data_IF_187294255613
#
_entry.id   IF_187294255613
#
_cell.length_a   1.000
_cell.length_b   1.000
_cell.length_c   1.000
_cell.angle_alpha   90.00
_cell.angle_beta   90.00
_cell.angle_gamma   90.00
#
_symmetry.space_group_name_H-M   'P 1'
#
loop_
_entity.id
_entity.type
_entity.pdbx_description
1 polymer ?
#
# COMPACT_ATOMS: atom_id res chain seq x y z
N UNK A 1 0.87 -12.05 -0.20
CA UNK A 1 2.13 -13.56 -0.12
C UNK A 1 3.65 -13.46 0.30
N UNK A 2 4.35 -12.30 -0.24
CA UNK A 2 5.66 -11.74 0.10
C UNK A 2 5.76 -12.02 1.80
N UNK A 3 4.51 -11.16 2.60
CA UNK A 3 4.39 -11.00 3.90
C UNK A 3 4.39 -12.05 4.37
N UNK A 4 3.15 -12.80 4.15
CA UNK A 4 3.05 -14.34 4.59
C UNK A 4 4.53 -15.16 4.31
N UNK A 5 5.31 -15.47 3.80
CA UNK A 5 6.61 -16.32 3.37
C UNK A 5 7.85 -16.22 4.92
N UNK A 6 7.34 -14.29 4.45
CA UNK A 6 8.55 -14.11 5.99
C UNK A 6 7.38 -14.23 6.94
N UNK A 7 6.57 -13.98 7.61
CA UNK A 7 6.07 -15.08 8.85
C UNK A 7 6.63 -16.23 9.10
N UNK A 8 6.55 -17.20 8.06
CA UNK A 8 6.84 -18.67 7.82
C UNK A 8 8.24 -18.94 8.21
N UNK A 9 9.32 -17.79 7.42
CA UNK A 9 10.67 -18.23 7.75
C UNK A 9 11.07 -17.63 9.32
N UNK A 10 10.51 -16.49 10.03
CA UNK A 10 10.71 -15.79 10.68
C UNK A 10 10.24 -16.15 11.92
N UNK A 11 8.94 -17.09 12.31
CA UNK A 11 7.85 -17.48 13.16
C UNK A 11 8.22 -19.17 12.75
N UNK A 12 9.20 -19.88 12.40
CA UNK A 12 9.09 -21.22 12.18
C UNK A 12 8.48 -22.14 13.09
N UNK A 13 7.80 -22.81 13.55
CA UNK A 13 7.12 -23.67 14.56
C UNK A 13 6.43 -22.90 15.15
N UNK A 14 5.77 -21.68 15.50
CA UNK A 14 5.33 -21.07 16.65
C UNK A 14 4.39 -20.60 15.84
N UNK A 15 4.13 -20.42 14.49
CA UNK A 15 3.10 -20.03 13.84
C UNK A 15 2.70 -20.93 12.29
N UNK A 16 1.77 -21.43 11.87
CA UNK A 16 1.52 -22.38 10.64
C UNK A 16 0.39 -21.01 9.74
N UNK A 17 0.81 -20.78 8.79
CA UNK A 17 0.28 -19.85 7.87
C UNK A 17 -0.48 -20.62 6.77
N UNK A 18 -1.36 -20.17 6.13
CA UNK A 18 -2.18 -20.30 4.95
C UNK A 18 -2.97 -19.04 4.41
N UNK A 19 -3.03 -19.05 3.18
CA UNK A 19 -3.76 -18.04 2.24
C UNK A 19 -4.67 -18.43 1.26
N UNK A 20 -5.91 -17.43 0.75
CA UNK A 20 -7.06 -17.67 -0.10
C UNK A 20 -6.97 -16.58 -0.65
N UNK A 21 -7.12 -17.03 -1.96
CA UNK A 21 -7.49 -15.91 -2.85
C UNK A 21 -9.06 -15.71 -2.97
N UNK A 22 -9.42 -14.61 -2.41
CA UNK A 22 -10.71 -14.09 -2.23
C UNK A 22 -11.11 -12.98 -3.36
N UNK A 23 -12.59 -12.86 -3.76
CA UNK A 23 -12.84 -11.35 -4.18
C UNK A 23 -14.09 -10.69 -3.13
N UNK A 24 -14.45 -9.30 -3.55
CA UNK A 24 -15.53 -9.15 -2.46
C UNK A 24 -16.49 -10.22 -2.25
N UNK A 25 -17.14 -10.59 -3.08
CA UNK A 25 -18.61 -11.33 -3.17
C UNK A 25 -18.23 -12.68 -2.42
N UNK A 26 -17.07 -13.40 -2.47
CA UNK A 26 -16.84 -14.44 -1.62
C UNK A 26 -16.47 -14.57 -0.08
N UNK A 27 -16.14 -13.34 -0.21
CA UNK A 27 -15.11 -12.92 1.14
C UNK A 27 -15.27 -13.18 2.56
N UNK A 28 -16.97 -13.12 3.02
CA UNK A 28 -17.51 -13.38 3.79
C UNK A 28 -17.43 -15.40 4.28
N UNK A 29 -17.96 -15.85 2.78
CA UNK A 29 -17.46 -17.36 2.60
C UNK A 29 -15.45 -17.76 3.06
N UNK A 30 -14.92 -17.15 2.21
CA UNK A 30 -13.31 -17.16 2.48
C UNK A 30 -12.73 -16.97 4.52
N UNK A 31 -13.50 -15.98 4.69
CA UNK A 31 -12.76 -15.92 6.13
C UNK A 31 -13.50 -16.95 6.84
N UNK A 32 -14.80 -17.09 6.88
CA UNK A 32 -15.37 -18.47 7.81
C UNK A 32 -15.19 -19.46 7.73
N UNK A 33 -14.35 -19.84 6.34
CA UNK A 33 -13.76 -20.95 6.30
C UNK A 33 -12.44 -21.08 6.37
N UNK A 34 -11.53 -20.01 6.58
CA UNK A 34 -10.40 -19.88 7.45
C UNK A 34 -10.48 -20.60 8.83
N UNK A 35 -11.30 -19.38 9.19
CA UNK A 35 -12.10 -19.44 10.90
C UNK A 35 -11.98 -21.26 11.32
N UNK A 36 -12.75 -21.88 10.94
CA UNK A 36 -13.45 -23.14 10.70
C UNK A 36 -12.37 -24.33 10.55
N UNK A 37 -11.55 -23.70 9.77
CA UNK A 37 -10.41 -24.27 9.81
C UNK A 37 -8.98 -24.13 10.50
N UNK A 38 -9.59 -23.29 11.62
CA UNK A 38 -8.71 -23.56 12.40
C UNK A 38 -7.81 -22.15 12.63
N UNK A 39 -7.88 -21.16 11.99
CA UNK A 39 -7.15 -19.91 12.27
C UNK A 39 -7.50 -18.78 13.23
N UNK A 40 -6.73 -18.59 13.90
CA UNK A 40 -6.85 -17.61 15.28
C UNK A 40 -6.82 -16.29 14.58
N UNK A 41 -6.55 -16.18 13.61
CA UNK A 41 -6.16 -14.76 13.26
C UNK A 41 -6.10 -14.62 11.86
N UNK A 42 -6.78 -13.70 11.29
CA UNK A 42 -7.52 -13.36 9.55
C UNK A 42 -6.69 -11.70 9.56
N UNK A 43 -5.75 -11.69 8.45
CA UNK A 43 -5.40 -10.91 8.04
C UNK A 43 -6.19 -10.62 6.19
N UNK A 44 -6.97 -9.78 6.14
CA UNK A 44 -7.71 -9.24 5.16
C UNK A 44 -6.73 -8.51 4.47
N UNK A 45 -6.52 -8.50 2.98
CA UNK A 45 -5.60 -7.47 2.59
C UNK A 45 -6.28 -5.95 1.71
N UNK A 46 -6.86 -5.78 1.78
CA UNK A 46 -8.10 -4.73 0.87
C UNK A 46 -9.16 -4.21 1.58
N UNK A 47 -9.27 -3.16 1.43
CA UNK A 47 -10.50 -2.57 2.48
C UNK A 47 -11.39 -2.85 1.66
N UNK A 48 -11.88 -3.26 0.58
CA UNK A 48 -13.29 -4.37 -0.12
C UNK A 48 -13.11 -5.11 1.12
N UNK A 49 -12.78 -5.70 1.41
CA UNK A 49 -13.15 -6.93 2.67
C UNK A 49 -13.40 -6.34 3.87
N UNK A 50 -13.39 -5.25 3.83
CA UNK A 50 -14.32 -4.49 5.75
C UNK A 50 -15.21 -5.07 5.96
N UNK A 51 -16.33 -4.98 5.10
CA UNK A 51 -17.91 -5.23 5.70
C UNK A 51 -17.95 -7.18 5.95
N UNK A 52 -16.99 -8.18 5.11
CA UNK A 52 -17.25 -8.94 5.14
C UNK A 52 -16.29 -9.59 6.97
N UNK A 53 -15.31 -8.57 6.82
CA UNK A 53 -13.92 -8.76 8.51
C UNK A 53 -15.13 -8.26 9.48
N UNK A 54 -16.19 -7.43 9.31
CA UNK A 54 -17.03 -6.91 10.85
C UNK A 54 -17.98 -7.88 10.40
N UNK A 55 -18.85 -8.68 9.48
CA UNK A 55 -19.72 -9.70 9.92
C UNK A 55 -18.66 -10.85 10.76
N UNK A 56 -17.76 -11.78 10.17
CA UNK A 56 -17.27 -12.76 10.27
C UNK A 56 -16.64 -12.05 12.14
N UNK A 57 -16.25 -11.06 12.16
CA UNK A 57 -16.04 -10.48 13.91
C UNK A 57 -16.94 -10.97 15.01
N UNK A 58 -18.10 -10.67 14.55
CA UNK A 58 -19.25 -10.62 14.92
C UNK A 58 -20.02 -11.97 15.65
N UNK A 59 -19.69 -12.92 14.21
CA UNK A 59 -19.99 -14.68 14.07
C UNK A 59 -18.66 -15.72 14.96
N UNK A 60 -17.41 -14.93 14.72
CA UNK A 60 -16.63 -15.53 15.24
C UNK A 60 -15.47 -14.46 16.27
N UNK A 61 -16.23 -14.41 17.61
CA UNK A 61 -15.84 -13.64 18.89
C UNK A 61 -14.34 -13.81 19.16
N UNK A 62 -14.12 -14.83 19.20
CA UNK A 62 -12.66 -15.61 19.60
C UNK A 62 -11.65 -15.21 18.36
N UNK A 63 -12.18 -15.56 16.67
CA UNK A 63 -10.88 -15.16 15.97
C UNK A 63 -10.66 -13.25 15.79
N UNK A 64 -9.35 -13.37 15.16
CA UNK A 64 -8.91 -11.94 15.47
C UNK A 64 -8.83 -11.49 14.25
N UNK A 65 -9.28 -10.67 13.40
CA UNK A 65 -9.69 -10.64 12.42
C UNK A 65 -8.98 -8.74 11.83
N UNK A 66 -8.27 -8.81 11.48
CA UNK A 66 -7.35 -7.57 10.57
C UNK A 66 -8.14 -6.43 9.32
N UNK A 67 -8.20 -5.66 8.98
CA UNK A 67 -8.06 -5.64 7.75
C UNK A 67 -7.04 -4.61 7.24
N UNK A 68 -6.84 -4.62 5.94
CA UNK A 68 -6.11 -3.75 5.71
C UNK A 68 -6.68 -2.43 4.95
N UNK A 69 -7.00 -1.49 5.30
CA UNK A 69 -8.07 0.50 5.25
C UNK A 69 -7.28 0.90 6.26
N UNK A 70 -7.30 2.21 5.90
CA UNK A 70 -6.96 3.82 6.61
C UNK A 70 -8.54 4.14 7.29
N UNK A 71 -9.39 2.83 7.11
CA UNK A 71 -11.09 3.64 8.20
C UNK A 71 -10.14 2.89 9.78
N UNK A 72 -11.14 3.66 10.40
CA UNK A 72 -10.72 3.60 12.22
C UNK A 72 -11.39 2.01 12.55
N UNK A 73 -10.75 1.39 13.38
CA UNK A 73 -11.13 0.13 13.82
C UNK A 73 -12.45 0.13 14.19
N UNK A 74 -13.22 -0.99 13.93
CA UNK A 74 -14.53 -1.08 14.67
C UNK A 74 -14.23 -2.12 16.03
N UNK A 75 -15.13 -2.71 16.57
CA UNK A 75 -15.02 -3.54 17.80
C UNK A 75 -13.96 -4.38 17.70
N UNK A 76 -14.31 -5.26 17.19
CA UNK A 76 -13.70 -6.64 16.52
C UNK A 76 -12.72 -6.80 15.59
N UNK A 77 -13.01 -5.32 14.60
CA UNK A 77 -11.88 -6.02 13.68
C UNK A 77 -10.91 -4.38 13.58
N UNK A 78 -9.72 -5.04 13.60
CA UNK A 78 -8.70 -4.15 14.14
C UNK A 78 -7.96 -3.40 12.49
N UNK A 79 -7.81 -2.13 11.88
CA UNK A 79 -7.31 -1.72 10.60
C UNK A 79 -5.77 -1.79 10.57
N UNK A 80 -5.07 -1.81 9.88
CA UNK A 80 -3.85 -1.92 9.66
C UNK A 80 -3.28 -1.22 8.51
N UNK A 81 -1.95 -0.26 8.25
CA UNK A 81 -2.18 0.15 6.83
C UNK A 81 -0.30 0.71 7.02
N UNK A 82 0.13 0.64 5.54
CA UNK A 82 1.77 1.18 5.82
C UNK A 82 1.74 2.85 5.31
N UNK A 83 1.97 3.99 6.06
CA UNK A 83 2.01 5.34 5.67
C UNK A 83 3.27 5.17 4.78
N UNK A 84 2.44 5.22 3.08
CA UNK A 84 2.96 5.06 1.95
C UNK A 84 3.84 6.50 1.82
N UNK A 85 2.89 7.46 2.08
CA UNK A 85 2.77 9.02 1.86
C UNK A 85 4.29 9.54 2.31
N UNK A 86 5.17 8.87 3.60
CA UNK A 86 6.82 9.09 4.00
C UNK A 86 7.47 8.48 2.81
N UNK A 87 7.49 7.62 2.85
CA UNK A 87 8.28 7.03 1.71
C UNK A 87 8.07 7.74 0.07
N UNK A 88 6.66 8.39 -0.37
CA UNK A 88 6.23 9.37 -0.82
C UNK A 88 7.06 10.45 -1.00
N UNK A 89 7.21 10.96 -0.12
CA UNK A 89 7.86 12.30 0.30
C UNK A 89 9.63 12.28 -0.13
N UNK A 90 9.99 10.98 0.35
CA UNK A 90 11.55 10.72 0.05
C UNK A 90 11.64 10.40 -1.54
N UNK A 91 10.70 9.42 -2.27
CA UNK A 91 10.66 9.90 -3.86
C UNK A 91 10.49 10.71 -4.77
N UNK A 92 9.61 11.87 -3.99
CA UNK A 92 9.26 13.09 -4.30
C UNK A 92 11.27 14.15 -4.49
N UNK A 93 11.94 13.92 -3.06
CA UNK A 93 13.24 14.81 -3.38
C UNK A 93 13.48 14.39 -4.04
N UNK A 94 13.94 12.88 -4.08
CA UNK A 94 15.07 12.24 -4.91
C UNK A 94 14.34 12.93 -6.92
N UNK A 95 13.28 12.72 -6.72
CA UNK A 95 12.51 13.68 -7.88
C UNK A 95 12.94 14.58 -8.35
N UNK A 96 12.73 15.30 -7.30
CA UNK A 96 13.31 17.05 -7.06
C UNK A 96 14.86 17.62 -7.69
N UNK A 97 15.38 16.20 -6.85
CA UNK A 97 17.06 16.68 -7.16
C UNK A 97 17.46 15.88 -8.31
N UNK A 98 16.83 15.07 -9.24
CA UNK A 98 17.25 15.04 -10.84
C UNK A 98 16.32 15.48 -11.99
N UNK A 99 15.36 16.37 -11.31
CA UNK A 99 14.76 17.41 -12.26
C UNK A 99 15.18 18.56 -13.03
N UNK A 100 15.98 18.37 -14.04
CA UNK A 100 16.93 19.42 -14.73
C UNK A 100 15.87 20.12 -15.33
N UNK A 101 14.77 20.46 -15.55
CA UNK A 101 13.88 20.67 -16.15
C UNK A 101 12.89 21.46 -14.99
N UNK A 102 12.97 21.64 -14.17
CA UNK A 102 12.28 21.33 -13.09
C UNK A 102 10.49 20.97 -13.07
N UNK A 103 10.70 19.84 -13.82
CA UNK A 103 8.98 19.47 -14.44
C UNK A 103 9.17 18.24 -13.69
N UNK A 104 8.17 17.48 -13.58
CA UNK A 104 8.19 16.40 -12.73
C UNK A 104 6.91 15.66 -12.84
N UNK A 105 6.38 14.67 -13.02
CA UNK A 105 5.33 13.96 -13.44
C UNK A 105 4.65 13.02 -12.11
N UNK A 106 3.42 13.17 -11.99
CA UNK A 106 3.04 12.43 -10.88
C UNK A 106 1.46 11.58 -11.59
N UNK A 107 1.66 10.06 -12.17
CA UNK A 107 0.26 9.68 -11.87
C UNK A 107 -0.55 8.76 -10.96
N UNK A 108 -1.56 9.11 -10.80
CA UNK A 108 -2.49 8.65 -9.69
C UNK A 108 -3.44 7.83 -10.15
N UNK A 109 -3.95 7.11 -9.87
CA UNK A 109 -5.23 5.92 -10.37
C UNK A 109 -6.97 6.68 -9.86
N UNK A 110 -6.99 6.99 -8.37
CA UNK A 110 -8.51 7.64 -8.29
C UNK A 110 -7.90 8.22 -7.04
N UNK A 111 -8.69 9.44 -6.67
CA UNK A 111 -8.52 10.09 -5.75
C UNK A 111 -9.16 9.59 -4.54
N UNK A 112 -8.86 8.75 -4.19
CA UNK A 112 -9.12 7.48 -2.81
C UNK A 112 -8.39 7.58 -1.80
N UNK A 113 -9.05 7.09 -0.11
CA UNK A 113 -7.63 6.69 0.73
C UNK A 113 -6.90 7.85 0.58
N UNK A 114 -5.12 7.00 1.07
CA UNK A 114 -4.00 7.97 1.02
C UNK A 114 -3.59 8.26 -0.41
N UNK A 115 -4.52 8.30 -1.32
CA UNK A 115 -4.07 8.75 -2.18
C UNK A 115 -3.73 10.77 -2.37
N UNK A 116 -4.50 11.08 -2.09
CA UNK A 116 -4.05 12.67 -2.04
C UNK A 116 -2.99 12.94 -1.06
N UNK A 117 -2.75 11.97 0.30
CA UNK A 117 -1.70 12.39 1.01
C UNK A 117 -0.25 11.62 0.46
N UNK A 118 -0.16 10.86 -0.36
CA UNK A 118 0.70 10.22 -0.86
C UNK A 118 1.22 11.83 -2.27
N UNK A 119 0.47 11.84 -2.80
CA UNK A 119 0.73 13.37 -3.78
C UNK A 119 1.27 14.28 -3.22
N UNK A 120 0.94 14.81 -2.24
CA UNK A 120 0.96 15.86 -1.33
C UNK A 120 2.56 16.01 -0.55
N UNK A 121 2.28 15.10 -0.17
CA UNK A 121 3.78 14.35 0.16
C UNK A 121 5.05 14.45 -0.32
N UNK A 122 4.53 13.45 -1.65
CA UNK A 122 6.05 13.77 -3.15
C UNK A 122 5.76 15.05 -3.16
N UNK A 123 4.84 16.11 -3.63
CA UNK A 123 5.21 17.43 -3.67
C UNK A 123 6.17 17.94 -3.16
N UNK A 124 5.90 18.03 -1.39
CA UNK A 124 6.70 18.64 -0.68
C UNK A 124 8.07 17.96 -0.60
N UNK A 125 8.27 16.95 -0.76
CA UNK A 125 9.18 16.11 -1.16
C UNK A 125 10.51 16.65 -2.37
N UNK A 126 9.25 16.92 -3.44
CA UNK A 126 10.20 17.52 -4.46
C UNK A 126 10.80 19.34 -4.46
N UNK A 127 9.70 20.05 -3.42
CA UNK A 127 9.99 21.29 -3.58
C UNK A 127 11.10 21.67 -2.26
N UNK A 128 10.97 20.68 -1.64
CA UNK A 128 12.48 20.72 -0.38
C UNK A 128 13.74 21.37 -0.79
N UNK A 129 13.52 19.93 -1.88
CA UNK A 129 14.99 20.00 -2.19
C UNK A 129 14.99 21.00 -3.63
N UNK A 130 14.37 21.19 -4.34
CA UNK A 130 14.19 21.81 -5.75
C UNK A 130 12.56 22.88 -5.54
N UNK A 131 12.87 24.13 -4.48
CA UNK A 131 11.79 25.32 -4.59
C UNK A 131 11.41 25.27 -6.06
N UNK A 132 11.64 25.66 -7.23
CA UNK A 132 11.22 25.93 -8.47
C UNK A 132 10.45 24.70 -9.06
N UNK A 133 10.87 23.22 -8.40
CA UNK A 133 10.20 22.03 -8.90
C UNK A 133 8.29 22.37 -9.28
N UNK A 134 7.73 21.73 -10.52
CA UNK A 134 6.27 21.74 -10.83
C UNK A 134 5.91 20.72 -10.88
N UNK A 135 4.86 19.92 -10.12
CA UNK A 135 4.16 18.65 -10.43
C UNK A 135 3.27 18.63 -10.89
N UNK A 136 3.42 18.08 -12.54
CA UNK A 136 2.19 17.66 -13.26
C UNK A 136 1.57 16.67 -12.94
N UNK A 137 -0.02 16.65 -12.12
CA UNK A 137 -0.93 15.59 -12.17
C UNK A 137 -1.24 15.10 -12.65
N UNK A 138 -1.03 13.32 -13.59
CA UNK A 138 -1.98 13.09 -14.11
C UNK A 138 -2.81 11.68 -13.69
N UNK A 139 -4.24 11.63 -14.03
CA UNK A 139 -4.90 10.49 -13.40
C UNK A 139 -4.98 9.56 -14.79
N UNK A 140 -4.64 8.37 -14.24
CA UNK A 140 -4.76 7.28 -15.25
C UNK A 140 -5.96 6.40 -15.83
N UNK A 141 -6.93 6.97 -15.02
CA UNK A 141 -8.58 6.20 -15.15
C UNK A 141 -9.39 7.60 -16.06
N UNK A 142 -9.10 8.47 -16.08
CA UNK A 142 -9.29 9.52 -16.93
C UNK A 142 -10.12 8.82 -18.78
N UNK A 143 -10.84 8.80 -19.27
CA UNK A 143 -11.25 8.53 -20.27
C UNK A 143 -10.91 9.28 -21.12
N UNK A 144 -10.52 8.71 -22.37
CA UNK A 144 -10.29 9.80 -23.37
C UNK A 144 -9.09 10.53 -23.52
N UNK A 145 -8.00 10.18 -22.29
CA UNK A 145 -6.81 11.23 -21.87
C UNK A 145 -5.69 10.23 -22.03
N UNK A 146 -4.50 10.95 -22.88
CA UNK A 146 -3.12 10.54 -23.17
C UNK A 146 -2.40 10.92 -21.81
N UNK A 147 -2.05 10.27 -20.76
CA UNK A 147 -1.22 10.68 -19.80
C UNK A 147 0.28 10.99 -20.55
N UNK A 148 0.92 10.25 -21.67
CA UNK A 148 1.98 10.07 -21.73
C UNK A 148 2.15 11.35 -22.89
N UNK A 149 1.10 11.52 -23.78
CA UNK A 149 1.12 12.84 -24.36
C UNK A 149 1.37 13.90 -23.69
N UNK A 150 0.41 13.92 -22.36
CA UNK A 150 0.63 15.05 -21.85
C UNK A 150 1.64 15.36 -21.23
N UNK A 151 2.57 14.57 -20.63
CA UNK A 151 3.60 14.98 -20.32
C UNK A 151 4.52 15.05 -21.00
N UNK A 152 4.48 15.08 -22.25
CA UNK A 152 5.71 15.29 -23.39
C UNK A 152 5.29 16.60 -23.97
N UNK A 153 4.40 16.96 -23.91
CA UNK A 153 3.52 18.47 -24.05
C UNK A 153 4.17 19.63 -23.15
N UNK A 154 4.50 18.83 -22.29
CA UNK A 154 4.80 19.99 -20.90
C UNK A 154 6.08 19.91 -20.39
N UNK A 155 7.04 18.64 -21.58
CA UNK A 155 8.79 18.33 -21.18
C UNK A 155 8.92 17.71 -19.94
N UNK A 156 7.76 16.65 -19.61
CA UNK A 156 8.02 16.18 -18.16
C UNK A 156 9.08 14.88 -18.75
N UNK A 157 10.10 14.59 -18.01
CA UNK A 157 10.66 13.31 -18.16
C UNK A 157 11.07 12.90 -16.75
N UNK A 158 10.94 12.92 -15.53
CA UNK A 158 10.79 12.34 -14.53
C UNK A 158 9.31 12.07 -13.95
N UNK A 159 8.80 11.17 -13.73
CA UNK A 159 8.21 10.67 -13.37
C UNK A 159 7.80 9.71 -12.28
N UNK A 160 6.78 9.59 -11.42
CA UNK A 160 6.15 9.01 -10.57
C UNK A 160 4.87 8.27 -10.85
N UNK A 161 5.24 6.89 -11.24
CA UNK A 161 3.93 6.09 -11.34
C UNK A 161 3.68 4.99 -10.32
N UNK A 162 2.85 4.10 -10.64
CA UNK A 162 2.52 2.88 -9.58
C UNK A 162 3.68 2.38 -8.92
N UNK A 163 3.58 1.64 -7.89
CA UNK A 163 4.44 0.99 -7.16
C UNK A 163 4.64 -0.17 -7.28
N UNK A 164 5.51 -1.20 -7.84
CA UNK A 164 4.52 -2.91 -8.19
C UNK A 164 6.11 -3.49 -7.07
N UNK A 165 5.39 -4.36 -6.62
CA UNK A 165 5.91 -5.23 -5.11
C UNK A 165 6.93 -6.29 -6.14
N UNK A 166 6.50 -6.65 -7.55
CA UNK A 166 7.57 -7.31 -8.07
C UNK A 166 7.57 -7.26 -9.47
N UNK A 167 8.55 -6.00 -10.12
CA UNK A 167 8.81 -5.72 -11.89
C UNK A 167 8.56 -7.26 -12.40
N UNK A 168 8.05 -7.71 -13.29
CA UNK A 168 7.85 -8.63 -14.28
C UNK A 168 8.58 -7.98 -15.64
N UNK A 169 8.38 -9.21 -16.51
CA UNK A 169 9.16 -9.13 -17.97
C UNK A 169 8.39 -7.23 -18.76
N UNK A 170 7.44 -6.74 -18.20
CA UNK A 170 6.65 -5.30 -18.70
C UNK A 170 7.63 -3.92 -18.54
N UNK A 171 6.70 -3.33 -18.89
CA UNK A 171 7.29 -1.56 -19.00
C UNK A 171 8.03 -1.49 -17.79
N UNK A 172 9.25 -0.61 -17.93
CA UNK A 172 9.80 0.35 -16.93
C UNK A 172 9.24 1.02 -15.98
N UNK A 173 7.63 1.31 -16.50
CA UNK A 173 6.89 2.61 -15.92
C UNK A 173 6.29 2.11 -14.74
N UNK A 174 7.04 2.05 -13.91
CA UNK A 174 6.98 2.00 -12.76
C UNK A 174 7.65 2.60 -11.42
N UNK A 175 6.98 3.10 -10.46
CA UNK A 175 7.95 3.68 -9.36
C UNK A 175 8.44 4.88 -9.88
N UNK A 176 9.56 5.69 -9.27
CA UNK A 176 9.86 7.07 -10.20
C UNK A 176 11.01 6.32 -11.50
N UNK A 177 10.47 6.96 -12.38
CA UNK A 177 11.94 6.28 -13.75
C UNK A 177 11.60 7.57 -13.86
N UNK A 178 12.51 8.00 -15.33
CA UNK A 178 13.50 8.98 -16.14
C UNK A 178 13.12 8.60 -17.56
N UNK A 179 12.53 9.20 -18.40
CA UNK A 179 12.60 9.12 -19.83
C UNK A 179 13.70 9.25 -20.59
N UNK A 180 14.24 8.59 -21.22
CA UNK A 180 15.91 9.49 -22.03
C UNK A 180 15.57 9.64 -22.55
N UNK A 181 16.89 10.03 -23.91
CA UNK A 181 16.56 10.69 -24.66
C UNK A 181 15.99 10.52 -25.65
N UNK A 182 16.08 8.96 -25.74
CA UNK A 182 15.15 7.83 -26.71
C UNK A 182 13.75 7.44 -26.31
N UNK A 183 13.35 8.13 -25.21
CA UNK A 183 11.69 7.85 -24.55
C UNK A 183 12.03 6.69 -24.20
N UNK A 184 13.07 5.65 -23.77
CA UNK A 184 13.10 4.62 -22.81
C UNK A 184 13.17 4.74 -21.84
N UNK A 185 11.97 4.21 -20.81
CA UNK A 185 11.70 4.83 -18.74
C UNK A 185 13.28 3.95 -18.47
N UNK A 186 14.19 4.76 -17.79
CA UNK A 186 14.84 4.12 -16.84
C UNK A 186 14.51 4.22 -15.15
N UNK A 187 14.23 2.88 -14.25
CA UNK A 187 13.80 3.36 -13.09
C UNK A 187 14.86 3.92 -12.36
N UNK A 188 14.56 4.82 -11.27
CA UNK A 188 15.20 5.31 -10.51
C UNK A 188 15.17 4.70 -9.05
N UNK A 189 13.95 4.70 -8.89
CA UNK A 189 13.73 4.33 -6.93
C UNK A 189 12.39 3.98 -7.37
N UNK A 190 11.69 3.20 -6.13
CA UNK A 190 10.58 2.91 -6.02
C UNK A 190 10.65 2.56 -4.52
N UNK A 191 9.45 2.52 -3.09
CA UNK A 191 9.24 2.47 -2.24
C UNK A 191 8.85 1.06 -2.23
N UNK A 192 9.40 0.28 -1.20
CA UNK A 192 8.80 -1.19 -1.29
C UNK A 192 7.92 -0.78 0.30
N UNK A 193 6.87 -2.16 0.21
CA UNK A 193 6.16 -2.28 1.44
C UNK A 193 6.31 -3.80 2.29
N UNK A 194 6.81 -3.09 3.06
CA UNK A 194 7.19 -4.42 4.12
C UNK A 194 6.60 -5.01 4.88
N UNK A 195 5.49 -5.67 4.61
CA UNK A 195 4.48 -6.40 4.69
C UNK A 195 4.41 -7.11 5.97
N UNK A 196 6.04 -8.10 5.67
CA UNK A 196 6.18 -9.29 6.12
C UNK A 196 6.89 -8.99 8.38
N UNK A 197 7.20 -7.46 7.88
CA UNK A 197 7.95 -7.28 9.52
C UNK A 197 6.68 -6.63 9.92
N UNK A 198 5.70 -5.96 9.56
CA UNK A 198 4.49 -5.59 9.87
C UNK A 198 3.88 -7.20 10.91
N UNK A 199 3.16 -7.65 10.02
CA UNK A 199 2.80 -8.98 10.13
C UNK A 199 3.31 -9.78 11.31
N UNK A 200 4.52 -10.21 11.49
CA UNK A 200 5.66 -9.90 12.12
C UNK A 200 5.54 -9.58 14.21
N UNK A 201 5.20 -8.53 13.65
CA UNK A 201 5.39 -7.58 14.74
C UNK A 201 4.14 -7.89 15.53
N UNK A 202 3.00 -7.75 15.16
CA UNK A 202 1.67 -7.86 14.72
C UNK A 202 1.62 -9.71 15.87
N UNK A 203 1.86 -10.13 15.01
CA UNK A 203 1.58 -11.47 15.66
C UNK A 203 2.90 -12.23 17.23
N UNK A 204 3.98 -11.60 17.42
CA UNK A 204 5.00 -11.58 18.18
C UNK A 204 3.87 -10.81 19.19
N UNK A 205 3.19 -9.87 19.16
CA UNK A 205 2.10 -8.86 20.20
C UNK A 205 0.95 -10.00 20.56
N UNK A 206 0.52 -11.03 19.86
CA UNK A 206 -0.40 -11.58 20.27
C UNK A 206 0.11 -12.60 21.16
N UNK A 207 1.37 -13.79 20.10
CA UNK A 207 1.79 -14.28 21.01
C UNK A 207 2.34 -14.07 22.42
N UNK A 208 3.18 -12.97 22.92
CA UNK A 208 3.42 -12.84 24.17
C UNK A 208 2.16 -11.86 24.82
N UNK A 209 1.06 -12.00 23.97
CA UNK A 209 -0.32 -11.52 25.30
C UNK A 209 0.13 -9.72 25.44
N UNK A 210 0.99 -9.25 24.64
CA UNK A 210 0.67 -8.10 24.66
C UNK A 210 -0.07 -7.11 24.04
N UNK A 211 -1.11 -8.21 22.85
CA UNK A 211 -1.56 -7.57 22.16
C UNK A 211 -3.03 -6.84 22.58
N UNK A 212 -3.20 -5.66 23.06
CA UNK A 212 -4.41 -4.53 23.59
C UNK A 212 -5.80 -4.57 22.85
N UNK A 213 -6.72 -4.95 23.01
CA UNK A 213 -7.79 -5.09 22.32
C UNK A 213 -8.14 -2.90 22.26
N UNK A 214 -8.61 -2.71 21.34
CA UNK A 214 -9.05 -1.49 21.30
C UNK A 214 -10.00 -0.83 22.62
N UNK A 215 -10.53 -1.76 22.93
CA UNK A 215 -11.70 -2.07 23.92
C UNK A 215 -11.72 -1.93 25.57
N UNK A 216 -9.78 -2.03 25.20
CA UNK A 216 -9.24 -1.44 26.91
C UNK A 216 -8.49 -0.40 26.95
N UNK A 217 -8.35 0.29 25.81
CA UNK A 217 -7.68 1.44 25.69
C UNK A 217 -8.95 2.69 25.88
N UNK A 218 -10.21 2.48 25.75
CA UNK A 218 -11.13 3.53 25.85
C UNK A 218 -11.62 3.65 27.32
N UNK A 219 -11.02 2.62 28.00
CA UNK A 219 -11.84 2.14 29.68
C UNK A 219 -10.93 2.74 30.85
N UNK A 220 -10.10 4.06 30.84
CA UNK A 220 -9.59 4.95 31.65
C UNK A 220 -10.12 6.53 31.58
#
# INVERSE_FOLDING_TARGET
>A
EMGRCHVDATLEGRVTTTSRESSAEDAEQAIDELIKGGADVVFTTSPVFLNAAIKASVEHPDARILNCSLLASFHHVRSYYLRMYEAKFIIGAIAGALAETNRIGYIADYPIFGTPASINAFALGARLVNPRAQVFLEWSTLRDHDVQESFRRNGVRIICNRDISAPGNGSREFGLYRLDDDMTPVNLAMPVWNWGKLYETILNSLLSGSWKNDADANGS
#
